data_IF_813058019841
#
_entry.id   IF_813058019841
#
_cell.length_a   1.000
_cell.length_b   1.000
_cell.length_c   1.000
_cell.angle_alpha   90.00
_cell.angle_beta   90.00
_cell.angle_gamma   90.00
#
_symmetry.space_group_name_H-M   'P 1'
#
loop_
_entity.id
_entity.type
_entity.pdbx_description
1 polymer ?
#
# COMPACT_ATOMS: atom_id res chain seq x y z
N UNK A 1 18.17 -13.91 8.45
CA UNK A 1 18.54 -12.52 8.63
C UNK A 1 19.13 -11.83 7.33
N UNK A 2 18.26 -11.31 6.52
CA UNK A 2 19.02 -10.35 5.30
C UNK A 2 20.08 -9.33 6.29
N UNK A 3 21.24 -9.45 6.00
CA UNK A 3 22.38 -8.56 6.87
C UNK A 3 22.68 -6.93 6.28
N UNK A 4 21.66 -6.92 5.19
CA UNK A 4 21.71 -5.14 4.94
C UNK A 4 20.69 -4.39 4.10
N UNK A 5 20.03 -3.63 4.65
CA UNK A 5 19.06 -2.74 4.87
C UNK A 5 19.35 -1.88 3.21
N UNK A 6 18.92 -2.45 2.01
CA UNK A 6 18.39 -1.87 0.87
C UNK A 6 18.80 -0.36 0.85
N UNK A 7 17.28 0.11 0.52
CA UNK A 7 17.01 1.85 0.99
C UNK A 7 15.37 1.48 1.13
N UNK A 8 14.72 2.49 1.79
CA UNK A 8 13.33 2.51 1.54
C UNK A 8 12.33 3.13 0.25
N UNK A 9 12.04 1.91 -0.41
CA UNK A 9 11.24 2.40 -1.56
C UNK A 9 10.42 3.20 -1.36
N UNK A 10 9.83 2.97 0.04
CA UNK A 10 8.37 4.16 0.73
C UNK A 10 9.12 5.54 0.57
N UNK A 11 10.45 6.12 0.60
CA UNK A 11 11.26 7.11 0.81
C UNK A 11 10.96 8.01 -0.78
N UNK A 12 10.64 9.13 -1.63
CA UNK A 12 11.64 9.40 -2.63
C UNK A 12 12.89 9.89 -2.82
N UNK A 13 13.77 9.95 -1.94
CA UNK A 13 14.85 10.46 -1.89
C UNK A 13 15.55 9.09 -1.94
N UNK A 14 15.73 8.97 -3.48
CA UNK A 14 17.10 8.07 -3.95
C UNK A 14 17.92 8.29 -4.21
N UNK A 15 18.92 7.70 -3.38
CA UNK A 15 20.32 7.55 -3.83
C UNK A 15 21.06 9.11 -3.85
N UNK A 16 21.31 9.72 -2.34
CA UNK A 16 21.86 10.57 -1.70
C UNK A 16 23.08 9.64 -1.05
N UNK A 17 24.50 10.34 -1.40
CA UNK A 17 25.84 9.72 -1.40
C UNK A 17 26.03 9.49 0.21
N UNK A 18 24.70 9.12 1.14
CA UNK A 18 25.23 8.12 2.29
C UNK A 18 24.52 7.00 2.93
N UNK A 19 23.35 6.94 1.50
CA UNK A 19 22.23 5.79 1.85
C UNK A 19 22.10 4.68 0.05
N UNK A 20 23.27 3.96 -0.21
CA UNK A 20 23.26 3.12 -1.56
C UNK A 20 23.32 1.86 -1.45
N UNK A 21 22.16 1.27 -1.55
CA UNK A 21 21.45 0.29 -0.76
C UNK A 21 20.16 0.01 -2.17
N UNK A 22 19.75 -0.85 -2.04
CA UNK A 22 18.55 -1.65 -3.63
C UNK A 22 17.49 -3.21 -3.10
N UNK A 23 16.19 -2.31 -2.95
CA UNK A 23 15.31 -4.04 -2.71
C UNK A 23 15.15 -4.38 -4.21
N UNK A 24 14.81 -5.63 -4.14
CA UNK A 24 14.23 -6.56 -5.78
C UNK A 24 12.70 -5.79 -5.38
N UNK A 25 12.25 -5.58 -6.28
CA UNK A 25 10.76 -5.67 -6.72
C UNK A 25 9.92 -7.29 -6.66
N UNK A 26 8.79 -7.57 -6.30
CA UNK A 26 8.08 -8.36 -6.79
C UNK A 26 7.64 -8.55 -8.52
N UNK A 27 8.03 -10.03 -9.12
CA UNK A 27 7.63 -9.52 -10.49
C UNK A 27 5.84 -9.88 -10.99
N UNK A 28 5.45 -9.02 -11.47
CA UNK A 28 3.74 -9.54 -11.55
C UNK A 28 3.69 -10.78 -12.60
N UNK A 29 3.66 -11.76 -11.65
CA UNK A 29 3.01 -13.20 -11.55
C UNK A 29 2.22 -13.38 -11.12
N UNK A 30 0.97 -13.99 -12.05
CA UNK A 30 -0.40 -14.21 -11.41
C UNK A 30 -0.35 -15.85 -10.71
N UNK A 31 0.57 -16.23 -11.46
CA UNK A 31 0.53 -17.74 -11.50
C UNK A 31 0.69 -18.14 -9.77
N UNK A 32 2.31 -17.51 -9.62
CA UNK A 32 2.96 -17.27 -8.66
C UNK A 32 2.00 -16.94 -7.43
N UNK A 33 1.15 -15.96 -7.60
CA UNK A 33 0.27 -15.23 -6.17
C UNK A 33 -0.74 -15.99 -6.21
N UNK A 34 -1.12 -17.11 -7.18
CA UNK A 34 -2.58 -17.85 -7.16
C UNK A 34 -2.08 -19.19 -5.90
N UNK A 35 -0.62 -19.73 -6.15
CA UNK A 35 0.24 -20.87 -5.58
C UNK A 35 0.01 -20.36 -4.11
N UNK A 36 0.56 -18.78 -3.62
CA UNK A 36 0.56 -18.25 -2.25
C UNK A 36 -0.69 -18.23 -1.64
N UNK A 37 -1.94 -17.34 -2.50
CA UNK A 37 -3.45 -17.66 -2.02
C UNK A 37 -3.67 -18.89 -1.47
N UNK A 38 -3.24 -20.02 -2.36
CA UNK A 38 -3.51 -21.27 -1.86
C UNK A 38 -3.15 -22.51 -0.71
N UNK A 39 -1.57 -21.61 -0.56
CA UNK A 39 -0.27 -22.10 0.50
C UNK A 39 -1.34 -21.65 1.89
N UNK A 40 -1.25 -20.00 1.87
CA UNK A 40 -2.12 -19.18 2.83
C UNK A 40 -3.42 -19.93 3.14
N UNK A 41 -4.00 -20.68 2.80
CA UNK A 41 -5.48 -21.18 3.00
C UNK A 41 -6.39 -20.12 2.69
N UNK A 42 -6.64 -19.09 1.40
CA UNK A 42 -6.97 -18.13 1.20
C UNK A 42 -8.23 -18.75 0.29
N UNK A 43 -9.42 -18.86 0.65
CA UNK A 43 -10.20 -19.26 -0.15
C UNK A 43 -10.45 -18.93 -1.33
N UNK A 44 -10.82 -19.18 -2.66
CA UNK A 44 -11.50 -18.49 -4.29
C UNK A 44 -12.47 -18.02 -4.00
N UNK A 45 -12.73 -16.82 -4.13
CA UNK A 45 -13.99 -15.81 -4.25
C UNK A 45 -13.97 -14.92 -2.68
N UNK A 46 -12.79 -14.90 -2.15
CA UNK A 46 -12.72 -14.22 -0.47
C UNK A 46 -13.04 -13.00 -1.09
N UNK A 47 -13.78 -11.75 -0.60
CA UNK A 47 -13.91 -10.43 -0.70
C UNK A 47 -12.99 -9.99 0.49
N UNK A 48 -12.40 -8.46 0.27
CA UNK A 48 -11.40 -7.58 0.17
C UNK A 48 -12.28 -6.23 0.18
N UNK A 49 -12.32 -5.41 0.84
CA UNK A 49 -12.51 -4.23 1.06
C UNK A 49 -11.41 -3.27 0.01
N UNK A 50 -11.36 -2.59 -0.71
CA UNK A 50 -10.00 -1.73 -1.56
C UNK A 50 -10.97 -0.02 -1.47
N UNK A 51 -10.16 0.49 -0.59
CA UNK A 51 -10.85 2.17 0.02
C UNK A 51 -9.89 2.62 -1.32
N UNK A 52 -10.38 3.65 -1.83
CA UNK A 52 -10.02 4.70 -3.12
C UNK A 52 -10.65 6.10 -2.37
N UNK A 53 -9.32 7.05 -2.74
CA UNK A 53 -10.30 8.74 -1.98
C UNK A 53 -10.78 9.05 -2.97
N UNK A 54 -11.55 10.12 -3.06
CA UNK A 54 -11.91 10.69 -4.04
C UNK A 54 -11.13 11.84 -4.48
N UNK A 55 -10.16 12.28 -4.33
CA UNK A 55 -9.98 13.33 -4.49
C UNK A 55 -8.70 12.95 -5.21
N UNK A 56 -7.69 14.24 -5.90
CA UNK A 56 -6.20 13.74 -6.28
C UNK A 56 -5.17 14.20 -5.30
N UNK A 57 -4.18 13.24 -5.40
CA UNK A 57 -2.97 13.86 -4.64
C UNK A 57 -1.44 13.45 -5.49
N UNK A 58 -0.80 14.39 -4.93
CA UNK A 58 0.30 14.51 -5.46
C UNK A 58 0.81 12.99 -5.73
N UNK A 59 0.88 12.19 -4.62
CA UNK A 59 0.91 10.53 -5.12
C UNK A 59 0.78 9.75 -5.89
N UNK A 60 -1.08 10.00 -6.22
CA UNK A 60 -1.79 9.12 -7.23
C UNK A 60 -3.37 10.38 -7.64
N UNK A 61 -2.78 10.43 -8.91
CA UNK A 61 -4.10 11.82 -9.71
C UNK A 61 -5.54 11.07 -10.16
N UNK A 62 -5.30 9.53 -9.72
CA UNK A 62 -6.93 9.19 -10.09
C UNK A 62 -6.82 7.47 -9.35
N UNK A 63 -6.88 7.96 -7.92
CA UNK A 63 -7.28 6.47 -6.85
C UNK A 63 -8.85 5.42 -7.29
N UNK A 64 -9.79 6.19 -8.05
CA UNK A 64 -10.21 5.73 -8.12
C UNK A 64 -9.87 4.17 -9.88
N UNK A 65 -9.74 4.82 -10.65
CA UNK A 65 -8.99 4.53 -11.88
C UNK A 65 -7.94 3.49 -11.14
N UNK A 66 -7.01 3.64 -10.19
CA UNK A 66 -6.33 3.10 -9.64
C UNK A 66 -6.50 1.58 -9.00
N UNK A 67 -7.64 1.76 -8.54
CA UNK A 67 -8.70 0.64 -7.67
C UNK A 67 -9.64 -0.30 -8.75
N UNK A 68 -10.11 0.45 -9.82
CA UNK A 68 -10.67 -0.79 -10.70
C UNK A 68 -9.55 -1.50 -11.37
N UNK A 69 -8.59 -1.11 -11.89
CA UNK A 69 -7.43 -1.93 -12.59
C UNK A 69 -6.73 -2.59 -11.34
N UNK A 70 -6.89 -2.63 -9.85
CA UNK A 70 -6.33 -3.52 -8.97
C UNK A 70 -7.62 -4.40 -8.56
N UNK A 71 -8.95 -4.41 -9.01
CA UNK A 71 -9.68 -4.99 -8.92
C UNK A 71 -9.80 -6.24 -9.83
N UNK A 72 -10.05 -5.65 -11.31
CA UNK A 72 -9.94 -6.40 -12.61
C UNK A 72 -8.25 -7.40 -12.18
N UNK A 73 -7.20 -7.18 -11.46
CA UNK A 73 -6.34 -8.01 -11.64
C UNK A 73 -6.22 -9.38 -10.16
N UNK A 74 -6.87 -8.58 -9.19
CA UNK A 74 -7.21 -9.49 -8.08
C UNK A 74 -8.19 -10.38 -8.29
N UNK A 75 -9.05 -10.10 -8.87
CA UNK A 75 -10.14 -10.92 -9.82
C UNK A 75 -9.33 -11.94 -10.43
N UNK A 76 -8.20 -11.68 -10.84
CA UNK A 76 -7.52 -13.11 -12.08
C UNK A 76 -7.37 -13.95 -10.56
N UNK A 77 -6.59 -13.56 -9.69
CA UNK A 77 -6.06 -14.74 -8.63
C UNK A 77 -7.31 -14.77 -7.33
N UNK A 78 -8.40 -14.81 -7.66
CA UNK A 78 -9.76 -15.20 -7.16
C UNK A 78 -10.10 -14.47 -5.92
N UNK A 79 -9.63 -13.12 -5.89
CA UNK A 79 -10.24 -12.22 -4.90
C UNK A 79 -11.19 -11.30 -5.35
N UNK A 80 -12.18 -11.03 -4.53
CA UNK A 80 -13.09 -9.86 -5.14
C UNK A 80 -13.02 -8.45 -4.78
N UNK A 81 -12.65 -7.46 -4.86
CA UNK A 81 -12.39 -6.31 -4.10
C UNK A 81 -13.35 -5.57 -4.49
N UNK A 82 -13.85 -5.41 -3.31
CA UNK A 82 -14.99 -4.37 -2.86
C UNK A 82 -14.80 -2.67 -3.32
N UNK A 83 -14.68 -1.94 -4.00
CA UNK A 83 -14.29 -0.31 -3.61
C UNK A 83 -14.99 0.44 -2.65
N UNK A 84 -14.39 1.16 -1.89
CA UNK A 84 -15.09 1.56 -0.96
C UNK A 84 -14.78 3.22 -1.39
N UNK A 85 -15.11 4.60 -0.76
CA UNK A 85 -14.59 5.89 -0.69
C UNK A 85 -15.81 6.24 0.23
N UNK A 86 -15.07 7.52 0.59
CA UNK A 86 -15.62 8.16 1.66
C UNK A 86 -15.46 9.82 1.49
N UNK A 87 -15.44 10.55 1.46
CA UNK A 87 -15.22 12.02 1.96
C UNK A 87 -13.75 11.83 2.57
N UNK A 88 -12.84 12.92 1.82
CA UNK A 88 -11.72 12.47 2.50
C UNK A 88 -10.95 12.65 4.17
N UNK A 89 -11.76 13.57 4.80
CA UNK A 89 -11.76 13.56 6.11
C UNK A 89 -12.10 12.43 6.82
N UNK A 90 -13.28 11.64 6.65
CA UNK A 90 -13.90 10.79 7.31
C UNK A 90 -12.94 9.54 6.43
N UNK A 91 -12.78 9.66 5.60
CA UNK A 91 -11.68 8.38 4.71
C UNK A 91 -10.53 8.15 5.94
N UNK A 92 -9.66 9.02 6.09
CA UNK A 92 -8.40 9.28 6.85
C UNK A 92 -9.50 8.76 8.53
N UNK A 93 -10.16 9.41 8.95
CA UNK A 93 -10.68 8.95 10.12
C UNK A 93 -11.11 8.03 10.76
N UNK A 94 -11.38 6.97 9.55
CA UNK A 94 -12.16 5.32 9.73
C UNK A 94 -11.04 4.68 9.39
N UNK A 95 -10.14 4.62 8.10
CA UNK A 95 -8.64 4.30 8.22
C UNK A 95 -7.81 4.12 9.74
N UNK A 96 -7.81 5.43 10.14
CA UNK A 96 -7.12 5.41 11.49
C UNK A 96 -7.92 4.39 12.53
N UNK A 97 -9.26 3.96 12.63
CA UNK A 97 -9.84 3.40 13.18
C UNK A 97 -9.91 2.05 12.78
N UNK A 98 -9.08 1.42 11.81
CA UNK A 98 -8.80 0.34 11.30
C UNK A 98 -10.19 -0.45 10.75
N UNK A 99 -10.90 0.57 9.90
CA UNK A 99 -11.98 -0.26 9.32
C UNK A 99 -12.01 -0.44 7.44
N UNK A 100 -10.87 -0.59 7.19
CA UNK A 100 -10.72 -0.88 5.74
C UNK A 100 -9.43 -1.92 5.96
N UNK A 101 -10.28 -2.78 4.81
CA UNK A 101 -9.26 -3.94 4.53
C UNK A 101 -7.69 -3.85 3.99
N UNK A 102 -8.33 -3.14 2.70
CA UNK A 102 -6.36 -2.92 1.87
C UNK A 102 -7.37 -1.18 1.69
N UNK A 103 -6.34 0.07 1.16
CA UNK A 103 -6.05 0.88 0.97
C UNK A 103 -5.52 1.99 0.06
N UNK A 104 -5.94 2.35 -0.77
CA UNK A 104 -4.97 3.61 -1.38
C UNK A 104 -4.52 4.72 -0.78
N UNK A 105 -3.30 4.93 -0.72
CA UNK A 105 -2.88 6.13 0.27
C UNK A 105 -1.37 6.22 0.22
N UNK A 106 -0.83 7.43 0.53
CA UNK A 106 0.53 7.79 0.17
C UNK A 106 0.85 8.69 1.08
N UNK A 107 2.01 9.00 0.76
CA UNK A 107 2.60 10.23 1.72
C UNK A 107 3.30 11.60 0.99
N UNK A 108 3.24 12.25 1.11
CA UNK A 108 4.56 13.80 0.92
C UNK A 108 5.25 14.09 2.02
N UNK A 109 6.66 13.88 1.86
CA UNK A 109 7.64 14.56 2.78
C UNK A 109 7.29 15.94 3.60
N UNK A 110 7.70 16.01 4.66
CA UNK A 110 6.95 17.18 5.45
C UNK A 110 8.39 17.93 5.66
N UNK A 111 9.76 17.41 5.98
CA UNK A 111 10.64 18.30 6.16
C UNK A 111 11.98 17.77 5.79
N UNK A 112 12.03 16.51 4.85
CA UNK A 112 13.41 16.09 4.23
C UNK A 112 13.96 15.10 5.00
N UNK A 113 13.60 14.89 6.46
CA UNK A 113 14.21 13.52 7.21
C UNK A 113 13.60 12.39 6.69
N UNK A 114 14.51 11.23 6.49
CA UNK A 114 14.19 9.46 6.26
C UNK A 114 12.86 9.49 7.44
N UNK A 115 13.22 9.60 8.72
CA UNK A 115 12.23 9.37 9.32
C UNK A 115 10.98 9.90 9.99
N UNK A 116 10.35 10.75 8.81
CA UNK A 116 9.21 11.21 8.47
C UNK A 116 8.35 10.54 7.75
N UNK A 117 9.22 8.87 7.09
CA UNK A 117 8.32 8.12 5.70
C UNK A 117 8.45 7.12 6.75
N UNK A 118 9.39 6.61 7.60
CA UNK A 118 8.89 5.12 8.56
C UNK A 118 8.94 5.32 9.64
N UNK A 119 9.05 6.26 10.43
CA UNK A 119 8.45 6.09 11.56
C UNK A 119 7.40 7.31 11.64
N UNK A 120 7.14 8.08 11.08
CA UNK A 120 5.79 8.30 10.74
C UNK A 120 4.80 7.58 10.63
N UNK A 121 5.04 7.05 9.62
CA UNK A 121 3.74 6.17 9.27
C UNK A 121 3.89 4.44 9.40
N UNK A 122 4.81 3.75 9.94
CA UNK A 122 5.29 2.50 10.37
C UNK A 122 5.76 2.47 11.48
N UNK A 123 6.14 3.17 12.22
CA UNK A 123 6.77 3.04 13.80
C UNK A 123 5.29 2.70 14.55
N UNK A 124 6.16 2.18 15.52
CA UNK A 124 4.92 1.64 16.43
C UNK A 124 3.50 2.29 17.04
N UNK A 125 4.26 3.26 17.60
CA UNK A 125 3.70 4.63 17.82
C UNK A 125 2.10 4.92 16.77
N UNK A 126 3.03 5.31 15.69
CA UNK A 126 2.14 5.49 14.78
C UNK A 126 1.14 4.98 14.41
N UNK A 127 1.06 3.46 14.91
CA UNK A 127 -0.31 2.72 15.30
C UNK A 127 -1.89 3.39 15.56
N UNK A 128 -1.43 4.09 17.01
CA UNK A 128 -2.15 4.39 17.96
C UNK A 128 -2.60 6.28 17.65
N UNK A 129 -1.45 6.77 17.01
CA UNK A 129 -1.78 8.27 16.99
C UNK A 129 -1.16 8.76 17.61
#
# INVERSE_FOLDING_TARGET
MRKEVQDFKISPFGLNSFYGVSVSDAPYDVAKAKELLKKAGVAEGTEITLWAMPVQRPYNPNAKLMAEMLQNDWKKIGINAKIVSYEWGEYIKRAKAGENGAMLIGWSGDNGDPDNWLGTLFGCDAVNG
#
